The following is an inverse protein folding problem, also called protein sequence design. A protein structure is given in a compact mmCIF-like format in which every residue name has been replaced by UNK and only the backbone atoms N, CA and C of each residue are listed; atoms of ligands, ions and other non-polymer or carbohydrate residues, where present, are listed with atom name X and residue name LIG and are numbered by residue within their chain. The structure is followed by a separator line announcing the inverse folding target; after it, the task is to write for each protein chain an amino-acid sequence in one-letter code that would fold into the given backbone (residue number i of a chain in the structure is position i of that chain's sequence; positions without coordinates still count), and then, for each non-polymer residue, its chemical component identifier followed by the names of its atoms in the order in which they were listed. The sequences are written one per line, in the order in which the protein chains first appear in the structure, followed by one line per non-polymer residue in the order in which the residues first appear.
data_IF_080039061712
#
_entry.id   IF_080039061712
#
_cell.length_a   1.000
_cell.length_b   1.000
_cell.length_c   1.000
_cell.angle_alpha   90.00
_cell.angle_beta   90.00
_cell.angle_gamma   90.00
#
_symmetry.space_group_name_H-M   'P 1'
#
loop_
_entity.id
_entity.type
_entity.pdbx_description
1 polymer ?
#
# COMPACT_ATOMS: atom_id res chain seq x y z
N UNK A 1 8.24 -12.04 3.67
CA UNK A 1 7.29 -11.46 2.73
C UNK A 1 7.94 -10.26 1.86
N UNK A 2 7.71 -10.42 0.73
CA UNK A 2 7.56 -9.36 -0.07
C UNK A 2 5.93 -8.25 -0.20
N UNK A 3 6.37 -6.96 -0.47
CA UNK A 3 4.78 -6.35 -0.86
C UNK A 3 5.23 -5.08 -1.49
N UNK A 4 3.93 -4.63 -2.33
CA UNK A 4 3.83 -3.22 -2.92
C UNK A 4 3.37 -2.69 -1.80
N UNK A 5 3.80 -1.52 -2.43
CA UNK A 5 3.68 -0.21 -1.22
C UNK A 5 3.32 0.84 -2.09
N UNK A 6 1.97 1.42 -1.75
CA UNK A 6 1.62 2.98 -2.29
C UNK A 6 1.52 3.78 -1.75
N UNK A 7 1.90 5.07 -1.67
CA UNK A 7 1.28 6.03 -0.62
C UNK A 7 1.07 7.13 -0.95
N UNK A 8 -0.07 7.57 -0.87
CA UNK A 8 -0.70 8.69 -1.28
C UNK A 8 -0.73 10.11 -1.08
N UNK A 9 0.08 11.10 -1.57
CA UNK A 9 0.03 12.34 -0.93
C UNK A 9 -1.24 12.77 -0.55
N UNK A 10 -1.14 14.08 0.13
CA UNK A 10 -2.76 14.67 0.19
C UNK A 10 -2.86 15.20 -0.85
N UNK A 11 -3.92 16.04 -1.08
CA UNK A 11 -4.76 16.69 -2.37
C UNK A 11 -5.27 17.24 -1.76
N UNK A 12 -6.06 18.38 -2.25
CA UNK A 12 -7.16 19.33 -2.09
C UNK A 12 -8.36 19.25 -1.83
N UNK A 13 -8.72 18.03 -2.92
CA UNK A 13 -9.84 17.01 -2.74
C UNK A 13 -9.89 15.97 -2.79
N UNK A 14 -9.62 15.36 -1.81
CA UNK A 14 -9.91 14.11 -0.48
C UNK A 14 -10.63 13.23 -0.88
N UNK A 15 -11.78 13.39 -1.29
CA UNK A 15 -13.22 12.72 -1.94
C UNK A 15 -12.66 12.27 -3.15
N UNK A 16 -11.88 12.58 -4.08
CA UNK A 16 -11.46 12.18 -5.43
C UNK A 16 -10.22 11.02 -5.16
N UNK A 17 -9.52 11.22 -4.11
CA UNK A 17 -8.58 10.33 -4.03
C UNK A 17 -9.18 8.91 -3.31
N UNK A 18 -10.15 9.30 -2.31
CA UNK A 18 -10.78 8.30 -1.45
C UNK A 18 -11.56 7.45 -2.56
N UNK A 19 -12.37 8.08 -3.31
CA UNK A 19 -13.78 7.37 -4.50
C UNK A 19 -12.66 6.72 -5.06
N UNK A 20 -11.65 7.12 -5.82
CA UNK A 20 -10.10 6.12 -6.72
C UNK A 20 -9.75 5.05 -5.93
N UNK A 21 -9.41 4.99 -4.77
CA UNK A 21 -8.76 4.24 -3.79
C UNK A 21 -10.27 3.26 -3.80
N UNK A 22 -10.90 3.28 -3.30
CA UNK A 22 -11.74 2.32 -2.52
C UNK A 22 -12.56 1.84 -4.19
N UNK A 23 -12.95 2.63 -4.84
CA UNK A 23 -13.79 2.00 -6.41
C UNK A 23 -13.16 1.54 -7.11
N UNK A 24 -11.57 1.59 -7.42
CA UNK A 24 -10.43 1.21 -8.21
C UNK A 24 -9.73 0.59 -7.60
N UNK A 25 -8.85 0.95 -7.00
CA UNK A 25 -7.22 0.49 -6.18
C UNK A 25 -7.75 -0.90 -5.56
N UNK A 26 -8.54 -0.54 -4.58
CA UNK A 26 -8.65 -1.69 -3.56
C UNK A 26 -9.43 -2.72 -3.95
N UNK A 27 -10.69 -2.34 -5.47
CA UNK A 27 -11.09 -3.75 -5.75
C UNK A 27 -10.44 -4.13 -6.54
N UNK A 28 -8.94 -3.62 -7.34
CA UNK A 28 -8.29 -4.18 -7.94
C UNK A 28 -6.89 -4.93 -7.23
N UNK A 29 -6.73 -4.29 -6.16
CA UNK A 29 -6.02 -5.27 -5.11
C UNK A 29 -6.11 -6.53 -4.57
N UNK A 30 -8.00 -6.46 -4.48
CA UNK A 30 -8.43 -7.29 -4.05
C UNK A 30 -8.28 -8.81 -4.70
N UNK A 31 -8.40 -8.67 -6.24
CA UNK A 31 -8.80 -9.53 -6.90
C UNK A 31 -7.16 -9.86 -7.45
N UNK A 32 -5.89 -9.72 -6.76
CA UNK A 32 -4.80 -9.86 -7.10
C UNK A 32 -4.78 -11.03 -6.98
N UNK A 33 -4.32 -12.51 -7.56
CA UNK A 33 -4.13 -13.79 -7.46
C UNK A 33 -2.95 -13.31 -6.38
N UNK A 34 -2.24 -14.50 -4.88
CA UNK A 34 -1.14 -14.30 -4.67
C UNK A 34 -1.67 -13.64 -3.54
N UNK A 35 -1.82 -12.87 -3.27
CA UNK A 35 -2.39 -11.47 -2.47
C UNK A 35 -2.64 -12.40 -1.22
N UNK A 36 -1.75 -12.47 0.70
CA UNK A 36 -1.75 -12.65 1.22
C UNK A 36 -2.39 -12.09 2.37
N UNK A 37 -1.78 -10.62 2.27
CA UNK A 37 -2.33 -9.49 3.40
C UNK A 37 -2.52 -8.24 2.86
N UNK A 38 -3.47 -6.77 2.81
CA UNK A 38 -3.69 -5.87 2.54
C UNK A 38 -3.74 -5.04 4.17
N UNK A 39 -2.67 -3.63 4.09
CA UNK A 39 -2.77 -2.90 5.22
C UNK A 39 -3.10 -1.87 4.55
N UNK A 40 -4.47 -1.24 5.40
CA UNK A 40 -4.53 -0.03 4.76
C UNK A 40 -4.19 1.31 6.11
N UNK A 41 -3.63 2.09 5.66
CA UNK A 41 -3.39 3.04 6.83
C UNK A 41 -3.28 4.32 6.56
N UNK A 42 -4.69 5.19 7.37
CA UNK A 42 -4.26 6.33 6.73
C UNK A 42 -3.78 7.38 7.66
N UNK A 43 -3.08 8.18 7.21
CA UNK A 43 -1.91 9.11 7.91
C UNK A 43 -2.06 10.46 8.52
N UNK A 44 -2.15 9.94 9.99
CA UNK A 44 -3.43 11.30 10.54
C UNK A 44 -2.11 12.51 11.17
N UNK A 45 -0.98 12.34 10.80
CA UNK A 45 -0.02 13.67 11.40
C UNK A 45 0.76 13.08 10.94
N UNK A 46 2.15 13.64 11.70
CA UNK A 46 3.84 13.50 11.48
C UNK A 46 4.26 14.19 13.19
N UNK A 47 5.46 13.85 13.65
CA UNK A 47 5.95 14.87 14.70
C UNK A 47 6.12 16.24 14.43
N UNK A 48 5.37 16.94 15.08
CA UNK A 48 5.78 18.22 14.77
C UNK A 48 5.19 18.68 13.84
N UNK A 49 3.83 18.40 13.39
CA UNK A 49 3.01 18.80 12.71
C UNK A 49 2.03 17.62 11.60
N UNK A 50 1.82 18.27 10.72
CA UNK A 50 0.71 17.73 10.08
C UNK A 50 1.38 17.08 8.62
N UNK A 51 0.89 16.12 8.33
CA UNK A 51 1.95 14.49 7.29
C UNK A 51 1.35 15.29 5.66
N UNK A 52 2.26 15.21 4.63
CA UNK A 52 1.81 15.46 3.93
C UNK A 52 1.62 14.39 2.85
N UNK A 53 1.41 12.91 3.48
CA UNK A 53 0.60 11.90 3.38
C UNK A 53 -0.38 11.73 3.66
N UNK A 54 -1.70 11.01 2.92
CA UNK A 54 -2.68 10.87 3.37
C UNK A 54 -3.23 8.92 3.27
N UNK A 55 -2.46 8.25 2.92
CA UNK A 55 -3.12 7.06 2.70
C UNK A 55 -1.96 6.12 2.33
N UNK A 56 -1.56 5.22 3.11
CA UNK A 56 -0.73 3.94 2.60
C UNK A 56 -1.06 2.70 2.80
N UNK A 57 -1.19 2.35 1.12
CA UNK A 57 -1.34 1.11 1.05
C UNK A 57 -0.06 -0.12 0.87
N UNK A 58 -0.83 -0.98 1.71
CA UNK A 58 0.63 -2.08 1.84
C UNK A 58 0.02 -4.02 0.85
N UNK A 59 0.44 -4.40 0.24
CA UNK A 59 0.02 -5.56 -0.26
C UNK A 59 1.36 -6.52 -0.16
N UNK A 60 0.93 -7.46 0.55
CA UNK A 60 1.57 -8.65 0.89
C UNK A 60 1.42 -10.23 0.33
N UNK A 61 2.60 -10.47 -0.23
CA UNK A 61 2.38 -11.53 -1.04
C UNK A 61 4.00 -12.45 -0.66
N UNK A 62 4.06 -13.80 -0.49
CA UNK A 62 5.02 -14.92 0.17
C UNK A 62 6.15 -14.48 -0.32
N UNK A 63 6.44 -14.27 -1.77
CA UNK A 63 7.87 -13.84 -2.37
C UNK A 63 7.87 -12.93 -3.46
N UNK A 64 8.95 -12.49 -4.13
CA UNK A 64 8.65 -11.38 -4.93
C UNK A 64 7.68 -11.97 -6.20
N UNK A 65 8.56 -13.32 -6.47
CA UNK A 65 7.82 -14.46 -7.86
C UNK A 65 6.57 -14.14 -7.73
N UNK A 66 5.61 -14.18 -6.81
CA UNK A 66 4.62 -14.60 -5.95
C UNK A 66 3.45 -12.95 -6.65
N UNK A 67 4.58 -11.87 -6.29
CA UNK A 67 4.21 -10.64 -6.58
C UNK A 67 3.82 -10.37 -8.15
N UNK A 68 5.12 -10.54 -8.76
CA UNK A 68 5.01 -10.46 -10.19
C UNK A 68 4.14 -11.33 -11.02
N UNK A 69 3.88 -12.55 -10.52
CA UNK A 69 2.95 -13.23 -11.07
C UNK A 69 1.44 -12.56 -10.72
N UNK A 70 1.65 -12.15 -9.61
CA UNK A 70 0.01 -11.14 -9.47
C UNK A 70 0.07 -10.11 -10.24
N UNK A 71 0.97 -8.77 -10.68
CA UNK A 71 0.92 -7.97 -11.70
C UNK A 71 1.08 -7.99 -12.67
N UNK A 72 1.70 -9.31 -13.35
CA UNK A 72 0.72 -9.92 -14.80
C UNK A 72 -0.28 -9.97 -14.80
N UNK A 73 -1.23 -10.47 -13.85
CA UNK A 73 -2.73 -11.16 -14.01
C UNK A 73 -3.49 -9.98 -14.79
N UNK A 74 -4.64 -10.17 -14.93
CA UNK A 74 -5.24 -8.96 -15.23
C UNK A 74 -5.82 -7.61 -14.29
N UNK A 75 -5.93 -8.58 -13.27
CA UNK A 75 -6.64 -7.50 -12.56
C UNK A 75 -5.01 -6.51 -12.12
N UNK A 76 -4.11 -7.25 -12.30
CA UNK A 76 -2.70 -6.79 -11.85
C UNK A 76 -2.00 -5.47 -12.52
N UNK A 77 -2.36 -5.72 -14.20
CA UNK A 77 -2.60 -4.79 -15.03
C UNK A 77 -3.02 -3.68 -15.04
N UNK A 78 -4.29 -3.94 -15.13
CA UNK A 78 -5.41 -3.32 -14.77
C UNK A 78 -5.06 -2.10 -13.73
N UNK A 79 -4.40 -2.74 -12.59
CA UNK A 79 -4.20 -1.54 -11.58
C UNK A 79 -3.29 -0.81 -11.88
N UNK A 80 -2.15 -1.30 -11.98
CA UNK A 80 -1.25 -0.80 -12.61
C UNK A 80 -1.51 0.59 -13.64
N UNK A 81 -2.06 0.23 -14.42
CA UNK A 81 -2.43 1.05 -15.58
C UNK A 81 -3.46 2.30 -14.56
N UNK A 82 -4.08 1.97 -14.19
CA UNK A 82 -5.15 2.49 -13.41
C UNK A 82 -4.73 3.71 -12.58
N UNK A 83 -3.00 3.35 -11.77
CA UNK A 83 -2.08 3.93 -11.00
C UNK A 83 -1.50 4.53 -11.58
N UNK A 84 -0.96 4.54 -12.87
CA UNK A 84 0.07 5.22 -13.70
C UNK A 84 -0.11 6.72 -13.56
N UNK A 85 -0.99 7.04 -14.41
CA UNK A 85 -1.04 8.88 -14.30
C UNK A 85 -1.42 9.55 -12.84
N UNK A 86 -1.21 8.51 -11.67
CA UNK A 86 -1.05 8.95 -10.11
C UNK A 86 0.44 9.19 -9.76
N UNK A 87 0.91 8.14 -10.74
CA UNK A 87 2.55 8.41 -10.02
C UNK A 87 2.79 9.25 -11.23
N UNK A 88 2.72 9.70 -12.64
CA UNK A 88 3.00 10.42 -13.47
C UNK A 88 2.48 12.09 -12.73
N UNK A 89 1.97 12.35 -12.44
CA UNK A 89 1.14 13.12 -11.95
C UNK A 89 1.74 13.79 -10.44
N UNK A 90 2.58 12.75 -9.70
CA UNK A 90 3.73 12.55 -8.61
C UNK A 90 2.14 12.77 -7.32
N UNK A 91 1.08 12.17 -7.52
CA UNK A 91 0.32 11.82 -6.52
C UNK A 91 0.60 10.86 -5.61
N UNK A 92 1.42 9.30 -6.26
CA UNK A 92 1.99 9.01 -5.26
C UNK A 92 3.38 8.85 -5.19
N UNK A 93 3.59 7.77 -4.66
CA UNK A 93 4.85 7.29 -4.34
C UNK A 93 4.66 6.17 -4.29
N UNK A 94 5.01 4.60 -4.89
CA UNK A 94 5.16 3.42 -5.24
C UNK A 94 6.20 2.41 -5.05
N UNK A 95 6.20 1.70 -4.60
CA UNK A 95 7.80 0.89 -4.38
C UNK A 95 7.33 -0.62 -3.90
N UNK A 96 8.89 -1.41 -3.93
CA UNK A 96 8.60 -3.12 -4.04
C UNK A 96 9.47 -3.09 -2.69
N UNK A 97 9.20 -3.77 -1.81
CA UNK A 97 10.04 -4.09 -0.66
C UNK A 97 10.29 -5.20 -0.10
N UNK A 98 11.36 -6.02 0.70
CA UNK A 98 11.30 -6.78 0.96
C UNK A 98 11.03 -6.96 2.56
N UNK A 99 10.30 -7.70 3.43
CA UNK A 99 9.92 -7.11 4.66
C UNK A 99 10.15 -8.78 5.43
N UNK A 100 10.55 -8.51 6.76
CA UNK A 100 10.40 -9.55 7.95
C UNK A 100 9.49 -8.73 8.74
N UNK A 101 9.37 -9.16 9.43
CA UNK A 101 8.77 -9.22 10.95
C UNK A 101 9.78 -9.73 12.10
N UNK A 102 9.83 -8.79 12.93
CA UNK A 102 10.96 -8.62 14.51
C UNK A 102 9.54 -7.95 15.60
N UNK A 103 10.05 -9.43 16.19
CA UNK A 103 9.08 -9.21 17.48
C UNK A 103 9.56 -7.90 18.22
N UNK A 104 8.85 -6.84 19.10
CA UNK A 104 9.83 -6.25 19.79
C UNK A 104 9.31 -7.07 21.87
N UNK A 105 10.36 -6.83 22.02
CA UNK A 105 11.01 -6.99 23.60
C UNK A 105 9.56 -6.18 24.32
N UNK A 106 8.56 -7.57 24.86
CA UNK A 106 7.94 -6.29 26.08
C UNK A 106 8.13 -6.62 27.64
N UNK A 107 8.41 -5.67 27.82
CA UNK A 107 9.30 -5.63 29.76
C UNK A 107 7.90 -6.64 30.57
N UNK A 108 6.81 -6.87 30.44
CA UNK A 108 6.05 -7.90 31.26
C UNK A 108 6.89 -9.16 30.80
N UNK A 109 7.34 -9.48 29.56
CA UNK A 109 8.14 -10.80 29.38
C UNK A 109 9.45 -10.55 30.15
N UNK A 110 9.81 -9.64 30.42
CA UNK A 110 11.36 -9.62 31.12
C UNK A 110 10.87 -9.41 32.20
N UNK A 111 9.99 -8.91 32.85
CA UNK A 111 9.90 -9.28 34.43
C UNK A 111 9.22 -10.37 34.65
N UNK A 112 8.88 -11.34 33.62
CA UNK A 112 7.90 -12.60 33.76
C UNK A 112 9.14 -13.25 33.83
#
# INVERSE_FOLDING_TARGET
MYKFVVIYYRVDDESVLESFFSDTHLMLLEALPGLRRLEISRVTSQPFGPSRFHLMVEAYFDNEAALREGLVSQPGIAMMNALRPWSENKLIAWFYADTFVEEGKSTTDEDG
#
